data_IF_658724259156
#
_entry.id   IF_658724259156
#
_cell.length_a   1.000
_cell.length_b   1.000
_cell.length_c   1.000
_cell.angle_alpha   90.00
_cell.angle_beta   90.00
_cell.angle_gamma   90.00
#
_symmetry.space_group_name_H-M   'P 1'
#
loop_
_entity.id
_entity.type
_entity.pdbx_description
1 polymer ?
#
# COMPACT_ATOMS: atom_id res chain seq x y z
N UNK A 1 -30.95 -24.77 -0.99
CA UNK A 1 -29.90 -25.96 -1.01
C UNK A 1 -29.54 -25.40 0.32
N UNK A 2 -29.76 -25.83 1.24
CA UNK A 2 -29.12 -25.16 3.04
C UNK A 2 -28.47 -26.30 3.79
N UNK A 3 -27.27 -27.26 3.30
CA UNK A 3 -26.94 -28.34 3.79
C UNK A 3 -25.38 -28.38 3.75
N UNK A 4 -25.02 -28.36 5.02
CA UNK A 4 -23.67 -28.30 5.64
C UNK A 4 -22.31 -26.80 4.70
N UNK A 5 -23.31 -25.62 5.30
CA UNK A 5 -21.87 -24.34 4.95
C UNK A 5 -21.35 -24.72 6.70
N UNK A 6 -20.21 -25.37 6.36
CA UNK A 6 -19.24 -25.65 7.67
C UNK A 6 -18.16 -24.23 7.92
N UNK A 7 -17.90 -24.03 8.35
CA UNK A 7 -16.99 -22.49 8.93
C UNK A 7 -15.41 -23.27 8.51
N UNK A 8 -14.55 -23.10 7.85
CA UNK A 8 -13.47 -23.39 8.33
C UNK A 8 -12.70 -22.86 8.02
N UNK A 9 -11.64 -22.46 8.82
CA UNK A 9 -10.77 -21.65 8.92
C UNK A 9 -9.80 -21.73 7.15
N UNK A 10 -9.66 -20.45 6.51
CA UNK A 10 -9.31 -20.30 5.42
C UNK A 10 -7.42 -20.55 5.44
N UNK A 11 -6.54 -19.84 6.76
CA UNK A 11 -5.33 -19.56 6.31
C UNK A 11 -4.55 -20.80 8.24
N UNK A 12 -5.48 -22.02 7.96
CA UNK A 12 -4.38 -22.36 9.70
C UNK A 12 -2.98 -22.22 9.85
N UNK A 13 -2.60 -21.69 10.48
CA UNK A 13 -1.46 -22.08 11.00
C UNK A 13 -0.19 -20.99 10.51
N UNK A 14 -1.51 -19.76 9.40
CA UNK A 14 -0.39 -18.63 9.05
C UNK A 14 0.06 -17.93 9.69
N UNK A 15 1.12 -17.62 10.02
CA UNK A 15 1.98 -16.61 11.00
C UNK A 15 2.09 -14.99 9.86
N UNK A 16 1.71 -14.46 10.34
CA UNK A 16 1.18 -12.78 9.91
C UNK A 16 2.60 -11.74 10.21
N UNK A 17 3.57 -12.03 9.39
CA UNK A 17 4.42 -10.18 10.12
C UNK A 17 4.24 -9.24 9.12
N UNK A 18 4.14 -8.37 9.97
CA UNK A 18 3.90 -6.82 9.63
C UNK A 18 4.90 -5.83 8.60
N UNK A 19 6.15 -6.71 8.88
CA UNK A 19 7.25 -6.91 7.62
C UNK A 19 8.02 -7.47 7.07
N UNK A 20 8.67 -7.52 5.45
CA UNK A 20 9.40 -8.12 4.84
C UNK A 20 10.98 -7.31 4.85
N UNK A 21 12.24 -8.01 4.87
CA UNK A 21 13.28 -7.17 4.44
C UNK A 21 13.83 -8.32 3.21
N UNK A 22 13.66 -7.73 1.88
CA UNK A 22 14.02 -8.49 0.82
C UNK A 22 15.76 -8.53 0.41
N UNK A 23 16.75 -9.20 0.12
CA UNK A 23 18.26 -9.28 0.30
C UNK A 23 18.61 -9.37 -0.70
N UNK A 24 19.23 -8.81 -1.75
CA UNK A 24 19.46 -8.73 -3.46
C UNK A 24 20.74 -9.69 -2.73
N UNK A 25 20.96 -10.84 -3.41
CA UNK A 25 22.00 -11.63 -3.45
C UNK A 25 23.65 -11.34 -3.94
N UNK A 26 23.53 -10.45 -5.23
CA UNK A 26 24.70 -9.98 -4.94
C UNK A 26 25.27 -8.44 -4.72
N UNK A 27 24.35 -7.39 -4.55
CA UNK A 27 24.84 -6.40 -4.51
C UNK A 27 24.30 -6.10 -2.69
N UNK A 28 23.91 -7.38 -1.51
CA UNK A 28 23.29 -6.92 -0.20
C UNK A 28 22.74 -5.74 0.09
N UNK A 29 21.67 -5.21 -0.96
CA UNK A 29 21.07 -3.93 -1.24
C UNK A 29 19.67 -4.60 -0.31
N UNK A 30 19.45 -4.18 0.70
CA UNK A 30 17.97 -4.43 1.24
C UNK A 30 16.60 -3.42 0.79
N UNK A 31 15.62 -4.14 0.62
CA UNK A 31 14.26 -3.89 0.41
C UNK A 31 13.68 -4.08 1.32
N UNK A 32 13.38 -2.55 2.02
CA UNK A 32 12.26 -3.27 3.19
C UNK A 32 10.90 -2.88 2.39
N UNK A 33 9.74 -3.82 2.83
CA UNK A 33 8.44 -3.56 2.62
C UNK A 33 7.59 -3.83 3.78
N UNK A 34 6.25 -3.31 3.50
CA UNK A 34 5.32 -2.88 5.17
C UNK A 34 3.94 -2.19 4.64
N UNK A 35 2.94 -2.75 5.04
CA UNK A 35 2.05 -2.19 4.21
C UNK A 35 1.36 -0.59 4.24
N UNK A 36 1.82 0.10 5.20
CA UNK A 36 2.05 1.58 5.58
C UNK A 36 1.35 2.07 6.22
N UNK A 37 0.27 1.42 6.98
CA UNK A 37 -0.74 1.30 7.97
C UNK A 37 0.14 1.63 9.14
N UNK A 38 1.08 1.42 9.27
CA UNK A 38 1.92 1.25 10.82
C UNK A 38 2.63 3.08 10.94
N UNK A 39 2.33 3.71 9.16
CA UNK A 39 2.55 5.68 9.63
C UNK A 39 1.23 6.26 10.08
N UNK A 40 -0.06 5.41 9.91
CA UNK A 40 -1.24 5.80 10.86
C UNK A 40 -1.50 5.83 12.17
N UNK A 41 -0.82 6.66 12.58
CA UNK A 41 -1.05 6.51 14.55
C UNK A 41 -2.15 6.47 14.81
N UNK A 42 -3.50 6.77 14.97
CA UNK A 42 -4.13 6.81 15.75
C UNK A 42 -5.35 5.11 14.97
N UNK A 43 -4.72 4.93 14.18
CA UNK A 43 -5.37 3.65 13.43
C UNK A 43 -4.65 2.19 14.10
N UNK A 44 -3.13 2.56 14.20
CA UNK A 44 -2.19 1.23 14.85
C UNK A 44 -1.98 1.69 16.17
N UNK A 45 -1.53 2.59 16.84
CA UNK A 45 -0.96 2.79 18.04
C UNK A 45 -1.96 3.11 18.79
N UNK A 46 -3.05 3.91 18.36
CA UNK A 46 -4.82 4.36 18.89
C UNK A 46 -5.85 3.67 19.25
N UNK A 47 -6.07 2.79 18.10
CA UNK A 47 -6.94 1.68 17.82
C UNK A 47 -7.59 1.88 19.02
N UNK A 48 -7.45 1.49 20.12
CA UNK A 48 -8.20 1.58 21.50
C UNK A 48 -9.23 3.11 22.02
N UNK A 49 -8.56 4.10 21.73
CA UNK A 49 -9.07 5.13 22.00
C UNK A 49 -9.49 5.32 20.48
N UNK A 50 -9.40 5.46 19.43
CA UNK A 50 -10.38 5.60 18.51
C UNK A 50 -11.71 4.81 18.09
N UNK A 51 -11.55 3.22 18.78
CA UNK A 51 -12.64 2.34 18.48
C UNK A 51 -14.05 3.28 20.25
N UNK A 52 -13.13 3.36 21.01
CA UNK A 52 -14.36 4.24 22.04
C UNK A 52 -14.81 5.16 21.54
N UNK A 53 -13.89 6.26 20.91
CA UNK A 53 -15.06 7.47 20.32
C UNK A 53 -15.99 6.88 19.34
N UNK A 54 -15.74 6.17 18.18
CA UNK A 54 -16.45 5.22 17.78
C UNK A 54 -17.76 4.78 18.13
N UNK A 55 -17.32 4.42 19.32
CA UNK A 55 -19.05 3.49 19.70
C UNK A 55 -19.21 4.63 20.59
N UNK A 56 -18.73 5.30 21.50
CA UNK A 56 -19.69 5.89 22.45
C UNK A 56 -20.24 7.21 22.28
N UNK A 57 -19.34 7.87 21.58
CA UNK A 57 -19.49 9.10 20.81
C UNK A 57 -19.91 9.44 19.60
N UNK A 58 -18.96 9.00 18.54
CA UNK A 58 -19.81 8.89 16.62
C UNK A 58 -21.42 8.51 16.82
N UNK A 59 -21.71 7.05 17.73
CA UNK A 59 -22.83 6.07 17.57
C UNK A 59 -24.01 7.44 17.82
N UNK A 60 -24.23 7.96 18.70
CA UNK A 60 -25.34 9.12 19.17
C UNK A 60 -25.45 10.12 18.56
N UNK A 61 -24.07 10.60 18.05
CA UNK A 61 -23.76 11.82 17.21
C UNK A 61 -24.66 11.89 15.70
N UNK A 62 -24.32 10.19 15.32
CA UNK A 62 -25.13 10.11 13.75
C UNK A 62 -26.55 9.72 13.82
N UNK A 63 -27.27 9.52 15.19
CA UNK A 63 -28.66 9.78 15.35
C UNK A 63 -29.11 11.18 15.27
N UNK A 64 -28.59 11.78 15.70
CA UNK A 64 -28.52 13.02 15.95
C UNK A 64 -28.58 13.70 14.11
N UNK A 65 -27.81 13.30 13.44
CA UNK A 65 -28.11 13.89 12.02
C UNK A 65 -26.60 14.51 11.87
N UNK A 66 -25.68 14.59 12.67
CA UNK A 66 -24.51 14.87 12.64
C UNK A 66 -23.54 14.25 11.34
N UNK A 67 -23.32 14.73 10.50
CA UNK A 67 -22.77 14.41 9.12
C UNK A 67 -21.48 14.00 9.38
N UNK A 68 -20.62 12.46 8.72
CA UNK A 68 -19.89 12.28 8.87
C UNK A 68 -18.56 13.33 8.50
N UNK A 69 -17.57 13.47 9.50
CA UNK A 69 -16.66 14.18 9.33
C UNK A 69 -15.29 13.48 8.20
N UNK A 70 -15.37 12.56 7.95
CA UNK A 70 -14.62 11.80 6.88
C UNK A 70 -15.18 12.27 5.36
N UNK A 71 -14.32 13.43 5.13
CA UNK A 71 -14.56 14.09 3.80
C UNK A 71 -13.65 13.46 2.48
N UNK A 72 -13.40 13.23 1.59
CA UNK A 72 -12.66 13.16 0.78
C UNK A 72 -11.17 13.91 0.77
N UNK A 73 -11.73 15.38 1.18
CA UNK A 73 -10.57 16.44 1.34
C UNK A 73 -9.70 15.53 2.30
N UNK A 74 -10.10 15.32 3.70
CA UNK A 74 -9.46 15.02 4.47
C UNK A 74 -8.72 13.77 4.87
N UNK A 75 -9.20 12.65 3.88
CA UNK A 75 -8.68 11.71 3.68
C UNK A 75 -7.80 11.85 2.52
N UNK A 76 -7.82 13.15 1.77
CA UNK A 76 -6.41 13.02 1.17
C UNK A 76 -5.22 13.77 1.96
N UNK A 77 -5.35 14.79 2.85
CA UNK A 77 -5.07 15.12 3.89
C UNK A 77 -3.84 14.07 4.40
N UNK A 78 -4.40 13.15 4.75
CA UNK A 78 -4.34 12.24 5.90
C UNK A 78 -3.39 11.45 5.04
N UNK A 79 -3.54 10.97 3.69
CA UNK A 79 -2.82 10.29 3.07
C UNK A 79 -1.52 10.98 2.40
N UNK A 80 -1.61 12.46 2.45
CA UNK A 80 -0.39 12.72 2.60
C UNK A 80 1.00 12.97 3.67
N UNK A 81 0.13 13.22 4.89
CA UNK A 81 0.69 12.97 6.18
C UNK A 81 1.05 11.66 6.44
N UNK A 82 0.41 10.49 5.68
CA UNK A 82 1.13 9.38 6.47
C UNK A 82 2.39 8.82 5.52
N UNK A 83 2.20 9.10 3.70
CA UNK A 83 3.19 9.72 3.20
C UNK A 83 4.61 9.86 3.65
N UNK A 84 4.40 11.46 4.30
CA UNK A 84 5.02 12.37 4.31
C UNK A 84 6.04 11.73 5.46
N UNK A 85 5.64 11.24 7.26
CA UNK A 85 5.61 10.53 8.33
C UNK A 85 6.21 9.16 7.23
N UNK A 86 6.00 8.14 6.19
CA UNK A 86 6.88 7.10 6.12
C UNK A 86 8.35 7.49 5.28
N UNK A 87 8.26 9.01 4.91
CA UNK A 87 9.22 9.39 3.55
C UNK A 87 10.43 10.13 5.14
N UNK A 88 9.77 10.81 5.92
CA UNK A 88 10.41 10.99 7.20
C UNK A 88 11.18 9.85 7.63
N UNK A 89 10.68 8.49 7.94
CA UNK A 89 11.49 7.96 8.89
C UNK A 89 11.99 7.04 7.79
N UNK A 90 12.32 6.86 6.28
CA UNK A 90 13.53 6.62 5.61
C UNK A 90 14.56 7.28 5.49
N UNK A 91 14.45 8.67 5.04
CA UNK A 91 15.83 9.57 5.55
C UNK A 91 16.23 9.22 7.01
N UNK A 92 15.82 9.02 7.87
CA UNK A 92 16.73 8.83 9.36
C UNK A 92 16.65 7.43 9.57
N UNK A 93 16.61 6.31 8.51
CA UNK A 93 16.72 5.17 8.44
C UNK A 93 17.73 4.61 7.42
N UNK A 94 18.57 5.10 6.99
CA UNK A 94 19.58 4.93 6.07
C UNK A 94 19.26 4.31 5.14
N UNK A 95 17.98 5.72 4.65
CA UNK A 95 17.74 5.42 3.15
C UNK A 95 17.22 4.31 2.65
N UNK A 96 17.21 3.07 3.57
CA UNK A 96 16.64 1.80 2.95
C UNK A 96 15.43 2.02 1.77
N UNK A 97 15.63 1.41 0.65
CA UNK A 97 14.42 1.44 -0.37
C UNK A 97 13.27 0.81 0.43
N UNK A 98 12.17 1.45 0.27
CA UNK A 98 10.66 1.24 1.43
C UNK A 98 9.67 0.73 0.42
N UNK A 99 9.27 -0.33 0.28
CA UNK A 99 7.41 -0.33 -0.50
C UNK A 99 6.51 -0.54 0.14
N UNK A 100 5.57 0.17 -0.10
CA UNK A 100 4.21 0.30 1.04
C UNK A 100 3.01 0.10 0.25
N UNK A 101 1.96 -0.05 0.82
CA UNK A 101 1.05 0.06 0.19
C UNK A 101 0.11 1.16 1.04
N UNK A 102 -1.62 0.62 1.34
CA UNK A 102 -2.46 1.48 2.58
C UNK A 102 -2.71 2.27 1.59
N UNK A 103 -2.49 3.47 1.10
CA UNK A 103 -2.88 4.65 0.85
C UNK A 103 -3.97 4.94 -0.50
N UNK A 104 -3.65 3.70 -0.93
CA UNK A 104 -4.36 3.11 -2.57
C UNK A 104 -3.05 4.27 -3.63
N UNK A 105 -2.27 4.81 -3.61
CA UNK A 105 -1.73 6.02 -4.45
C UNK A 105 -0.38 5.41 -4.77
N UNK A 106 -0.58 4.96 -5.88
CA UNK A 106 0.62 4.50 -6.62
C UNK A 106 1.59 5.30 -6.57
N UNK A 107 2.89 5.02 -6.30
CA UNK A 107 4.16 5.90 -6.23
C UNK A 107 5.41 5.58 -6.56
N UNK A 108 5.49 6.23 -7.22
CA UNK A 108 7.41 5.47 -7.82
C UNK A 108 8.40 6.86 -7.49
N UNK A 109 9.64 6.74 -7.16
CA UNK A 109 10.45 7.40 -6.70
C UNK A 109 11.83 7.17 -7.40
N UNK A 110 12.00 8.44 -8.21
CA UNK A 110 13.81 8.15 -9.45
C UNK A 110 14.55 8.21 -8.52
N UNK A 111 15.79 7.71 -9.13
CA UNK A 111 17.26 8.02 -7.96
C UNK A 111 17.30 9.40 -8.39
N UNK A 112 17.80 10.16 -7.41
CA UNK A 112 18.65 11.74 -7.40
C UNK A 112 18.95 11.89 -6.08
N UNK A 113 19.76 12.93 -5.48
CA UNK A 113 20.15 12.98 -4.25
C UNK A 113 19.05 13.23 -3.84
N UNK A 114 18.52 14.57 -4.63
CA UNK A 114 16.77 15.04 -3.35
C UNK A 114 15.98 14.31 -3.17
N UNK A 115 15.76 12.89 -3.64
CA UNK A 115 14.87 12.05 -3.78
C UNK A 115 15.04 10.76 -2.38
N UNK A 116 13.89 10.71 -1.61
CA UNK A 116 13.41 9.59 -0.65
C UNK A 116 13.50 8.23 -1.49
N UNK A 117 14.32 7.03 -1.58
CA UNK A 117 13.36 6.17 -2.05
C UNK A 117 12.36 5.29 -1.62
N UNK A 118 11.52 5.65 -1.64
CA UNK A 118 9.85 5.74 -1.55
C UNK A 118 8.82 5.50 -2.70
N UNK A 119 8.44 4.01 -2.57
CA UNK A 119 7.63 3.42 -3.77
C UNK A 119 5.99 2.87 -2.96
N UNK A 120 5.36 3.16 -3.78
CA UNK A 120 4.22 2.90 -3.21
C UNK A 120 3.17 1.75 -4.48
N UNK A 121 2.90 0.51 -4.02
CA UNK A 121 2.16 -0.57 -5.07
C UNK A 121 1.12 -0.14 -5.36
N UNK A 122 0.37 0.71 -4.77
CA UNK A 122 -0.77 1.21 -5.21
C UNK A 122 -2.21 0.30 -4.48
N UNK A 123 -3.07 -0.10 -5.45
CA UNK A 123 -4.30 -0.40 -5.13
C UNK A 123 -4.55 -2.51 -6.02
N UNK A 124 -4.74 -2.81 -5.32
CA UNK A 124 -5.34 -4.54 -5.44
C UNK A 124 -6.98 -4.37 -5.80
N UNK A 125 -8.08 -3.13 -5.32
CA UNK A 125 -8.97 -3.47 -5.15
C UNK A 125 -9.87 -2.85 -6.37
N UNK A 126 -8.92 -2.16 -7.25
CA UNK A 126 -10.13 -1.15 -8.37
C UNK A 126 -10.36 -2.22 -9.49
N UNK A 127 -11.94 -1.81 -9.61
CA UNK A 127 -12.40 -2.62 -10.55
C UNK A 127 -11.85 -2.73 -11.79
N UNK A 128 -11.74 -4.28 -12.38
CA UNK A 128 -10.73 -4.45 -13.64
C UNK A 128 -9.15 -3.78 -13.61
N UNK A 129 -8.71 -3.16 -12.64
CA UNK A 129 -6.70 -2.94 -12.89
C UNK A 129 -6.14 -3.38 -11.24
N UNK A 130 -5.57 -3.87 -11.46
CA UNK A 130 -4.41 -4.48 -10.16
C UNK A 130 -2.99 -2.79 -10.37
N UNK A 131 -2.36 -2.63 -9.85
CA UNK A 131 -1.25 -1.87 -9.23
C UNK A 131 -0.19 -2.90 -8.70
N UNK A 132 1.09 -2.78 -9.15
CA UNK A 132 2.09 -3.28 -8.46
C UNK A 132 3.61 -3.05 -8.67
N UNK A 133 4.23 -3.33 -7.44
CA UNK A 133 6.11 -3.25 -7.98
C UNK A 133 6.27 -4.30 -8.51
N UNK A 134 6.93 -4.87 -9.80
CA UNK A 134 7.80 -5.83 -10.39
C UNK A 134 9.07 -5.70 -9.90
N UNK A 135 9.80 -6.53 -9.16
CA UNK A 135 11.43 -6.95 -9.12
C UNK A 135 12.04 -7.71 -9.77
N UNK A 136 12.39 -7.18 -11.00
CA UNK A 136 13.38 -8.58 -11.76
C UNK A 136 14.53 -8.01 -12.16
N UNK A 137 15.81 -8.82 -12.30
CA UNK A 137 16.49 -8.90 -12.67
C UNK A 137 17.87 -7.63 -12.25
N UNK A 138 17.38 -7.07 -10.70
CA UNK A 138 18.15 -5.92 -10.10
C UNK A 138 17.31 -4.69 -10.72
N UNK A 139 16.04 -4.52 -11.26
CA UNK A 139 15.72 -3.42 -11.46
C UNK A 139 13.82 -3.66 -10.68
N UNK A 140 13.93 -2.29 -10.10
CA UNK A 140 12.24 -2.29 -9.84
C UNK A 140 11.20 -1.23 -11.31
N UNK A 141 10.00 -1.85 -10.74
CA UNK A 141 9.29 -0.97 -12.22
C UNK A 141 7.81 -0.96 -11.38
N UNK A 142 6.93 -0.05 -11.36
CA UNK A 142 5.58 -0.06 -11.29
C UNK A 142 4.74 -0.67 -12.64
N UNK A 143 4.11 -1.17 -12.23
CA UNK A 143 3.45 -2.21 -13.43
C UNK A 143 1.50 -1.69 -13.22
N UNK A 144 0.61 -1.97 -13.60
CA UNK A 144 -0.10 -1.94 -14.01
C UNK A 144 -0.74 -3.14 -14.65
N UNK A 145 -1.60 -4.45 -14.15
CA UNK A 145 -2.37 -4.87 -14.76
C UNK A 145 -4.09 -4.85 -14.46
N UNK A 146 -4.76 -4.67 -16.31
CA UNK A 146 -5.98 -3.88 -16.30
C UNK A 146 -6.59 -5.55 -17.45
N UNK A 147 -7.95 -5.01 -17.93
CA UNK A 147 -8.45 -5.52 -18.74
C UNK A 147 -8.77 -4.88 -19.30
N UNK A 148 -8.72 -5.15 -20.68
CA UNK A 148 -8.83 -4.84 -21.96
C UNK A 148 -9.71 -5.36 -23.04
N UNK A 149 -9.92 -4.65 -24.31
CA UNK A 149 -11.26 -5.23 -25.13
C UNK A 149 -10.03 -5.48 -26.36
N UNK A 150 -9.72 -6.79 -27.16
CA UNK A 150 -9.37 -6.30 -28.86
C UNK A 150 -9.97 -6.25 -29.78
N UNK A 151 -9.66 -5.69 -30.69
CA UNK A 151 -10.29 -5.44 -31.69
C UNK A 151 -11.22 -6.30 -32.37
N UNK A 152 -11.74 -7.22 -31.97
CA UNK A 152 -12.97 -8.53 -32.10
C UNK A 152 -13.55 -8.51 -31.05
N UNK A 153 -13.37 -8.14 -30.05
CA UNK A 153 -14.26 -7.95 -29.14
C UNK A 153 -14.30 -9.03 -27.64
N UNK A 154 -13.16 -9.72 -27.58
CA UNK A 154 -12.62 -10.69 -26.56
C UNK A 154 -11.60 -10.01 -25.49
N UNK A 155 -12.08 -9.76 -24.37
CA UNK A 155 -11.52 -9.25 -23.15
C UNK A 155 -10.16 -9.83 -23.25
N UNK A 156 -9.14 -9.51 -22.58
CA UNK A 156 -7.52 -9.57 -22.51
C UNK A 156 -7.19 -9.24 -21.56
N UNK A 157 -6.07 -9.69 -20.50
CA UNK A 157 -5.52 -8.74 -19.54
C UNK A 157 -4.18 -8.55 -20.06
N UNK A 158 -3.81 -7.27 -19.90
CA UNK A 158 -2.89 -6.47 -20.75
C UNK A 158 -2.08 -5.66 -19.35
N UNK A 159 -0.48 -5.76 -19.34
CA UNK A 159 0.36 -5.15 -18.59
C UNK A 159 1.19 -3.91 -19.16
N UNK A 160 0.59 -2.99 -18.02
CA UNK A 160 0.91 -1.71 -18.84
C UNK A 160 2.45 -1.79 -17.54
N UNK A 161 3.27 -1.05 -17.86
CA UNK A 161 4.69 -0.27 -17.62
C UNK A 161 3.80 0.95 -17.04
N UNK A 162 3.75 1.52 -15.26
CA UNK A 162 3.62 2.85 -15.38
C UNK A 162 4.64 3.92 -15.28
N UNK A 163 5.71 3.26 -14.18
CA UNK A 163 6.82 3.92 -14.28
C UNK A 163 8.02 3.13 -13.89
N UNK A 164 9.46 3.42 -14.26
CA UNK A 164 10.67 2.31 -14.82
C UNK A 164 10.85 1.89 -15.91
N UNK A 165 11.57 0.75 -16.16
CA UNK A 165 12.34 0.25 -15.26
C UNK A 165 13.29 1.28 -14.59
N UNK A 166 14.01 0.80 -13.68
CA UNK A 166 15.02 1.17 -12.67
C UNK A 166 15.84 0.46 -12.10
N UNK A 167 17.47 0.56 -11.95
CA UNK A 167 18.04 -0.51 -11.58
C UNK A 167 18.59 0.00 -9.95
N UNK A 168 17.90 -0.83 -9.13
CA UNK A 168 18.00 -1.25 -7.66
C UNK A 168 19.48 -0.35 -7.11
N UNK A 169 20.96 -0.34 -7.65
CA UNK A 169 21.83 -0.46 -7.66
C UNK A 169 21.93 1.64 -7.28
N UNK A 170 20.76 1.71 -8.34
CA UNK A 170 21.21 3.41 -8.55
C UNK A 170 20.67 4.29 -6.99
N UNK A 171 19.99 3.30 -6.14
CA UNK A 171 19.18 4.54 -5.28
C UNK A 171 20.35 4.01 -3.52
N UNK A 172 21.78 3.72 -3.98
CA UNK A 172 22.72 3.43 -2.79
C UNK A 172 23.30 5.18 -2.66
#
# INVERSE_FOLDING_TARGET
NTQNDRIEPLFTGIQCHEALVLVHQETNQELFLTHGHQADFMNYIGWKINRFMVRILWKPLQIWGISDPTSPAKNYIERIKIELRIKKWIENNNRKITIVGHTHRPSFSYPSPNSTPYFNDGSCVHTRSITGIEIANGTITLIKWFIDTKENGILQVVREVLEGPTNLKDYK
#
